data_IF_492007853195
#
_entry.id   IF_492007853195
#
_cell.length_a   1.000
_cell.length_b   1.000
_cell.length_c   1.000
_cell.angle_alpha   90.00
_cell.angle_beta   90.00
_cell.angle_gamma   90.00
#
_symmetry.space_group_name_H-M   'P 1'
#
loop_
_entity.id
_entity.type
_entity.pdbx_description
1 polymer ?
#
# COMPACT_ATOMS: atom_id res chain seq x y z
N UNK A 1 -2.20 -4.57 0.25
CA UNK A 1 -1.01 -4.21 0.68
C UNK A 1 -1.18 -2.83 1.14
N UNK A 2 -0.98 -2.41 2.27
CA UNK A 2 -0.92 -1.18 2.76
C UNK A 2 0.61 -0.51 2.50
N UNK A 3 0.86 1.01 2.42
CA UNK A 3 1.91 1.43 2.62
C UNK A 3 3.18 1.00 3.96
N UNK A 4 2.52 0.31 4.70
CA UNK A 4 3.31 0.23 5.77
C UNK A 4 4.04 -0.81 6.16
N UNK A 5 5.70 -1.06 5.94
CA UNK A 5 6.57 -2.06 6.11
C UNK A 5 6.06 -2.67 7.40
N UNK A 6 5.93 -2.12 8.09
CA UNK A 6 5.35 -2.86 9.59
C UNK A 6 3.83 -3.57 9.14
N UNK A 7 3.72 -4.90 9.43
CA UNK A 7 2.14 -5.03 9.38
C UNK A 7 1.71 -5.80 10.79
N UNK A 8 0.91 -5.05 11.21
CA UNK A 8 0.42 -5.17 12.72
C UNK A 8 -1.27 -5.25 12.39
N UNK A 9 -2.17 -6.14 13.18
CA UNK A 9 -2.80 -6.36 13.11
C UNK A 9 -3.40 -5.90 14.62
N UNK A 10 -4.42 -5.38 15.17
CA UNK A 10 -5.05 -5.37 16.38
C UNK A 10 -5.13 -6.54 17.26
N UNK A 11 -4.88 -6.69 18.15
CA UNK A 11 -5.31 -7.66 19.37
C UNK A 11 -6.86 -7.79 19.11
N UNK A 12 -7.10 -8.86 19.50
CA UNK A 12 -8.64 -9.75 20.25
C UNK A 12 -9.16 -9.50 21.50
N UNK A 13 -9.35 -8.40 21.91
CA UNK A 13 -9.90 -8.37 23.11
C UNK A 13 -11.31 -9.01 24.15
N UNK A 14 -11.44 -9.35 25.13
CA UNK A 14 -12.86 -9.51 25.64
C UNK A 14 -13.55 -8.34 25.76
N UNK A 15 -14.35 -8.28 25.31
CA UNK A 15 -15.69 -7.23 25.26
C UNK A 15 -16.15 -6.99 27.23
N UNK A 16 -15.81 -7.87 27.43
CA UNK A 16 -16.49 -8.03 29.51
C UNK A 16 -15.06 -7.30 29.93
N UNK A 17 -14.45 -7.36 29.83
CA UNK A 17 -13.20 -7.22 31.01
C UNK A 17 -11.59 -6.37 30.14
N UNK A 18 -11.62 -6.05 28.29
CA UNK A 18 -10.43 -5.34 28.03
C UNK A 18 -9.53 -6.32 28.06
N UNK A 19 -9.33 -7.83 28.75
CA UNK A 19 -7.74 -8.30 28.13
C UNK A 19 -8.19 -8.85 26.95
N UNK A 20 -6.83 -9.37 26.52
CA UNK A 20 -6.09 -9.93 25.59
C UNK A 20 -6.62 -11.24 25.77
N UNK A 21 -7.20 -11.63 24.34
CA UNK A 21 -7.76 -13.44 24.13
C UNK A 21 -6.78 -13.54 22.83
N UNK A 22 -6.42 -12.69 22.43
CA UNK A 22 -5.34 -13.31 21.19
C UNK A 22 -4.31 -11.94 20.84
N UNK A 23 -3.20 -12.73 20.27
CA UNK A 23 -2.48 -12.06 19.70
C UNK A 23 -2.33 -12.26 17.90
N UNK A 24 -2.53 -11.07 16.77
CA UNK A 24 -2.50 -11.29 15.98
C UNK A 24 -1.08 -10.93 15.08
N UNK A 25 -0.81 -11.78 13.96
CA UNK A 25 0.08 -11.67 13.03
C UNK A 25 -0.01 -11.99 11.58
N UNK A 26 0.46 -11.52 10.42
CA UNK A 26 0.17 -11.24 9.48
C UNK A 26 1.78 -12.29 8.86
N UNK A 27 1.44 -13.93 8.61
CA UNK A 27 1.93 -14.93 8.40
C UNK A 27 2.49 -14.80 6.58
N UNK A 28 0.86 -14.63 5.44
CA UNK A 28 1.61 -14.31 4.41
C UNK A 28 0.76 -12.92 4.53
N UNK A 29 0.87 -12.08 3.10
CA UNK A 29 0.31 -10.94 3.14
C UNK A 29 -1.10 -10.84 2.95
N UNK A 30 -1.68 -11.88 2.78
CA UNK A 30 -3.67 -12.33 2.91
C UNK A 30 -3.51 -13.19 3.98
N UNK A 31 -2.91 -13.36 4.42
CA UNK A 31 -3.48 -14.41 5.96
C UNK A 31 -3.00 -13.67 7.04
N UNK A 32 -3.84 -13.55 8.27
CA UNK A 32 -3.41 -13.12 9.27
C UNK A 32 -4.13 -14.60 10.06
N UNK A 33 -2.96 -14.77 11.47
CA UNK A 33 -3.64 -16.15 12.34
C UNK A 33 -3.31 -15.17 13.71
N UNK A 34 -4.41 -15.45 14.36
CA UNK A 34 -4.16 -15.54 16.21
C UNK A 34 -3.93 -16.63 16.66
N UNK A 35 -3.21 -16.24 17.42
CA UNK A 35 -2.58 -16.91 18.79
C UNK A 35 -3.75 -16.68 20.30
N UNK A 36 -3.79 -17.81 20.98
CA UNK A 36 -4.94 -17.39 22.15
C UNK A 36 -3.94 -17.41 23.36
N UNK A 37 -4.25 -16.32 24.27
CA UNK A 37 -3.18 -16.08 25.30
C UNK A 37 -3.98 -17.31 26.38
N UNK A 38 -3.13 -16.95 27.50
CA UNK A 38 -3.56 -18.21 28.76
C UNK A 38 -5.09 -17.55 29.26
N UNK A 39 -5.24 -15.97 28.72
CA UNK A 39 -6.73 -15.39 29.22
C UNK A 39 -7.70 -16.45 28.96
N UNK A 40 -7.82 -17.49 27.66
CA UNK A 40 -8.69 -18.03 27.73
C UNK A 40 -8.98 -19.09 28.16
N UNK A 41 -8.08 -19.88 28.91
CA UNK A 41 -8.01 -20.54 30.21
C UNK A 41 -9.41 -20.74 31.10
N UNK A 42 -9.87 -21.90 30.52
CA UNK A 42 -11.55 -21.92 31.88
C UNK A 42 -12.30 -21.33 31.92
N UNK A 43 -12.54 -20.37 30.39
CA UNK A 43 -13.04 -19.52 29.85
C UNK A 43 -14.57 -20.50 29.55
N UNK A 44 -15.96 -19.93 28.92
CA UNK A 44 -16.85 -20.57 28.54
C UNK A 44 -17.46 -19.66 27.59
N UNK A 45 -18.35 -19.65 26.28
CA UNK A 45 -18.82 -18.97 25.40
C UNK A 45 -18.44 -17.38 25.15
N UNK A 46 -17.15 -17.58 24.85
CA UNK A 46 -16.65 -15.97 24.51
C UNK A 46 -16.62 -15.72 23.32
N UNK A 47 -17.24 -14.64 23.23
CA UNK A 47 -17.51 -13.70 21.52
C UNK A 47 -16.33 -12.36 21.84
N UNK A 48 -16.12 -12.17 20.28
CA UNK A 48 -15.03 -11.20 20.03
C UNK A 48 -15.39 -11.18 19.06
N UNK A 49 -15.08 -9.26 19.13
CA UNK A 49 -14.91 -8.44 17.90
C UNK A 49 -13.73 -8.00 17.04
N UNK A 50 -13.43 -8.07 15.64
CA UNK A 50 -12.42 -7.68 15.23
C UNK A 50 -12.56 -6.59 14.32
N UNK A 51 -11.84 -5.56 14.08
CA UNK A 51 -12.54 -4.58 13.05
C UNK A 51 -10.58 -4.23 12.45
N UNK A 52 -10.95 -4.82 11.12
CA UNK A 52 -9.44 -4.47 10.82
C UNK A 52 -9.77 -3.63 9.00
N UNK A 53 -8.44 -2.72 9.27
CA UNK A 53 -8.66 -1.88 7.86
C UNK A 53 -8.27 -2.95 7.00
N UNK A 54 -8.67 -3.04 5.58
CA UNK A 54 -8.25 -3.62 4.30
C UNK A 54 -7.43 -2.49 3.45
N UNK A 55 -6.76 -2.78 2.39
CA UNK A 55 -5.91 -1.62 2.10
C UNK A 55 -5.86 -2.31 0.90
N UNK A 56 -6.06 -1.41 -0.67
CA UNK A 56 -6.16 -2.50 -2.00
C UNK A 56 -4.79 -2.12 -2.47
N UNK A 57 -4.12 -3.39 -2.84
CA UNK A 57 -3.10 -3.64 -3.16
C UNK A 57 -2.67 -3.11 -4.62
N UNK A 58 -1.97 -1.96 -4.50
CA UNK A 58 -1.37 -1.72 -6.34
C UNK A 58 -0.28 -2.20 -6.51
N UNK A 59 -0.22 -3.43 -6.20
CA UNK A 59 0.33 -4.27 -7.45
C UNK A 59 -0.41 -5.32 -7.79
N UNK A 60 -1.47 -5.52 -7.55
CA UNK A 60 -2.02 -6.45 -8.01
C UNK A 60 -3.61 -5.76 -9.06
N UNK A 61 -4.25 -4.89 -8.21
CA UNK A 61 -4.92 -4.04 -8.95
C UNK A 61 -4.45 -2.57 -9.29
N UNK A 62 -4.31 -2.81 -10.20
CA UNK A 62 -3.03 -1.97 -11.01
C UNK A 62 -3.66 -0.15 -11.91
N UNK A 63 -5.59 -1.09 -12.12
CA UNK A 63 -6.52 0.24 -12.85
C UNK A 63 -7.51 0.02 -11.96
N UNK A 64 -8.06 1.12 -11.94
CA UNK A 64 -9.74 1.26 -11.60
C UNK A 64 -10.73 0.50 -12.20
N UNK A 65 -11.53 0.25 -11.28
CA UNK A 65 -13.02 -0.72 -11.67
C UNK A 65 -13.06 -1.44 -10.56
N UNK A 66 -14.19 -2.21 -10.71
CA UNK A 66 -14.70 -3.19 -9.82
C UNK A 66 -13.91 -4.42 -9.56
N UNK A 67 -13.93 -4.48 -8.11
CA UNK A 67 -13.08 -5.57 -7.22
C UNK A 67 -13.83 -6.09 -6.20
N UNK A 68 -14.21 -7.26 -6.39
CA UNK A 68 -14.89 -8.14 -5.22
C UNK A 68 -13.97 -8.43 -4.49
N UNK A 69 -13.56 -7.86 -3.22
CA UNK A 69 -13.02 -8.22 -2.24
C UNK A 69 -13.69 -8.91 -0.86
N UNK A 70 -12.92 -10.47 -0.74
CA UNK A 70 -13.26 -11.54 -0.36
C UNK A 70 -12.65 -11.90 1.57
N UNK A 71 -13.44 -11.86 2.48
CA UNK A 71 -12.39 -12.25 3.52
C UNK A 71 -13.36 -13.61 3.64
N UNK A 72 -11.98 -14.64 4.20
CA UNK A 72 -12.55 -16.12 5.04
C UNK A 72 -11.72 -16.51 6.33
N UNK A 73 -12.97 -17.10 7.27
CA UNK A 73 -12.64 -17.52 8.50
C UNK A 73 -12.88 -18.81 8.39
N UNK A 74 -11.99 -19.67 8.30
CA UNK A 74 -12.37 -21.40 8.41
C UNK A 74 -13.48 -21.57 7.21
N UNK A 75 -14.44 -21.87 7.06
CA UNK A 75 -15.80 -22.26 5.84
C UNK A 75 -16.54 -20.69 5.80
N UNK A 76 -16.45 -20.18 6.79
CA UNK A 76 -17.38 -18.80 6.54
C UNK A 76 -16.48 -18.02 6.03
N UNK A 77 -17.51 -16.92 4.69
CA UNK A 77 -16.83 -16.25 3.50
C UNK A 77 -17.96 -15.23 3.76
N UNK A 78 -17.06 -13.79 3.95
CA UNK A 78 -17.83 -12.60 3.42
C UNK A 78 -17.56 -12.05 2.68
N UNK A 79 -18.14 -10.95 1.70
CA UNK A 79 -17.51 -10.70 0.15
C UNK A 79 -18.29 -9.36 0.00
N UNK A 80 -17.64 -8.29 -0.51
CA UNK A 80 -18.18 -7.47 -1.06
C UNK A 80 -17.77 -6.95 -2.22
N UNK A 81 -17.99 -5.89 -3.12
CA UNK A 81 -17.89 -5.27 -4.45
C UNK A 81 -17.03 -3.95 -3.90
N UNK A 82 -15.73 -3.10 -4.63
CA UNK A 82 -15.79 -2.00 -4.31
C UNK A 82 -15.18 -1.42 -5.58
N UNK A 83 -16.35 -0.04 -6.58
CA UNK A 83 -14.96 0.39 -7.40
C UNK A 83 -13.88 0.95 -6.76
N UNK A 84 -12.76 0.42 -7.12
CA UNK A 84 -11.69 1.36 -7.07
C UNK A 84 -11.33 2.43 -8.25
N UNK A 85 -10.65 3.66 -7.97
CA UNK A 85 -10.48 4.69 -8.42
C UNK A 85 -9.17 5.01 -7.83
N UNK A 86 -8.47 5.36 -9.00
CA UNK A 86 -7.03 6.17 -9.14
C UNK A 86 -7.41 7.49 -9.51
N UNK A 87 -6.13 8.28 -9.21
CA UNK A 87 -5.72 9.78 -9.48
C UNK A 87 -5.27 9.35 -10.88
N UNK A 88 -5.49 10.11 -11.93
CA UNK A 88 -4.73 10.07 -12.99
C UNK A 88 -3.04 11.30 -12.98
N UNK A 89 -2.79 11.51 -12.27
CA UNK A 89 -2.00 12.85 -11.80
C UNK A 89 -2.19 13.97 -12.44
N UNK A 90 -1.43 15.05 -12.60
CA UNK A 90 -1.46 16.29 -13.16
C UNK A 90 -0.86 16.54 -14.41
N UNK A 91 -1.71 17.21 -15.27
CA UNK A 91 -1.30 17.47 -16.49
C UNK A 91 -0.88 18.74 -16.84
N UNK A 92 0.25 19.32 -17.71
CA UNK A 92 0.18 20.29 -17.81
C UNK A 92 -0.82 20.94 -19.30
N UNK A 93 -0.66 22.02 -19.67
CA UNK A 93 -0.84 22.80 -21.05
C UNK A 93 -0.58 21.87 -22.00
N UNK A 94 0.30 21.18 -22.02
CA UNK A 94 0.66 20.55 -23.14
C UNK A 94 0.56 18.82 -22.99
N UNK A 95 -0.33 18.58 -22.05
CA UNK A 95 -0.57 17.16 -22.00
C UNK A 95 0.60 16.22 -21.44
N UNK A 96 1.79 17.07 -21.14
CA UNK A 96 2.85 16.57 -19.85
C UNK A 96 2.09 15.72 -18.57
N UNK A 97 1.78 14.34 -18.52
CA UNK A 97 1.32 14.20 -16.98
C UNK A 97 2.63 13.95 -16.17
N UNK A 98 2.24 14.15 -14.59
CA UNK A 98 2.97 13.65 -13.54
C UNK A 98 2.29 12.93 -12.87
N UNK A 99 2.39 11.67 -11.92
CA UNK A 99 2.07 11.11 -11.40
C UNK A 99 2.86 10.77 -10.29
N UNK A 100 2.19 10.43 -9.02
CA UNK A 100 3.46 9.98 -8.10
C UNK A 100 2.21 8.97 -6.31
N UNK A 101 3.05 8.00 -5.85
CA UNK A 101 2.22 7.91 -4.57
C UNK A 101 3.52 7.55 -3.98
N UNK A 102 3.32 7.86 -2.62
CA UNK A 102 3.93 6.85 -1.37
C UNK A 102 4.19 5.76 -1.27
N UNK A 103 5.15 4.97 -1.41
CA UNK A 103 5.51 3.28 -1.91
C UNK A 103 5.32 2.62 -0.43
N UNK A 104 6.16 3.08 0.36
CA UNK A 104 6.22 2.04 1.80
C UNK A 104 6.88 3.57 2.59
N UNK A 105 6.65 3.16 3.60
CA UNK A 105 6.67 3.65 4.75
C UNK A 105 6.85 3.12 6.24
N UNK A 106 8.16 3.53 6.78
CA UNK A 106 8.93 2.58 8.09
C UNK A 106 8.58 3.69 9.23
N UNK A 107 7.56 3.81 10.10
CA UNK A 107 7.33 4.80 11.23
C UNK A 107 8.68 4.62 12.53
N UNK A 108 8.73 3.54 12.49
CA UNK A 108 9.72 3.10 13.48
C UNK A 108 11.40 3.71 12.97
N UNK A 109 11.56 3.89 12.16
CA UNK A 109 13.07 4.48 11.41
C UNK A 109 12.70 5.86 10.73
N UNK A 110 11.57 6.37 10.62
CA UNK A 110 11.31 7.53 9.88
C UNK A 110 11.46 7.18 8.69
N UNK A 111 11.10 6.55 8.04
CA UNK A 111 11.76 6.66 6.33
C UNK A 111 10.56 5.96 5.12
N UNK A 112 10.89 6.64 4.66
CA UNK A 112 9.54 6.26 3.47
C UNK A 112 10.37 6.26 2.01
N UNK A 113 9.70 5.59 1.05
CA UNK A 113 10.26 5.89 -0.62
C UNK A 113 8.98 5.93 -1.39
N UNK A 114 9.20 6.50 -2.28
CA UNK A 114 8.07 7.42 -3.35
C UNK A 114 7.87 6.90 -4.68
N UNK A 115 7.09 6.31 -5.41
CA UNK A 115 7.06 6.20 -6.90
C UNK A 115 6.82 7.20 -7.22
N UNK A 116 7.41 7.84 -8.52
CA UNK A 116 6.95 9.11 -9.23
C UNK A 116 7.07 8.58 -10.80
N UNK A 117 6.28 9.23 -11.51
CA UNK A 117 6.87 8.82 -13.43
C UNK A 117 6.30 10.55 -13.76
N UNK A 118 6.91 10.72 -14.73
CA UNK A 118 6.77 11.81 -15.86
C UNK A 118 6.53 10.92 -17.20
N UNK A 119 5.18 11.40 -17.53
CA UNK A 119 4.96 10.92 -19.41
C UNK A 119 4.67 11.91 -19.93
N UNK A 120 5.68 12.05 -21.09
CA UNK A 120 5.75 13.33 -21.82
C UNK A 120 4.32 13.61 -22.86
N UNK A 121 3.45 12.14 -22.97
CA UNK A 121 2.44 11.97 -24.09
C UNK A 121 2.83 12.49 -25.04
N UNK A 122 3.75 11.67 -26.62
CA UNK A 122 4.60 12.56 -27.67
C UNK A 122 4.47 13.53 -27.77
N UNK A 123 5.06 14.61 -26.42
CA UNK A 123 5.72 15.78 -26.63
C UNK A 123 7.09 15.60 -26.65
N UNK A 124 8.07 16.38 -27.82
CA UNK A 124 9.13 16.30 -27.38
C UNK A 124 9.49 17.62 -26.17
N UNK A 125 10.45 16.59 -25.30
CA UNK A 125 10.52 17.79 -24.26
C UNK A 125 12.18 18.14 -24.48
N UNK A 126 12.59 19.22 -24.58
CA UNK A 126 13.95 19.68 -24.24
C UNK A 126 14.57 19.99 -22.34
N UNK A 127 15.03 19.43 -22.31
CA UNK A 127 15.59 20.57 -21.03
C UNK A 127 14.73 20.24 -19.39
N UNK A 128 14.20 19.35 -19.29
CA UNK A 128 13.48 18.89 -17.84
C UNK A 128 14.11 18.95 -17.04
N UNK A 129 13.67 19.76 -15.81
CA UNK A 129 14.06 19.44 -14.26
C UNK A 129 12.80 18.88 -13.77
N UNK A 130 12.95 18.02 -12.95
CA UNK A 130 12.45 17.18 -11.55
C UNK A 130 12.72 17.48 -10.60
N UNK A 131 12.09 17.92 -9.40
CA UNK A 131 12.60 17.89 -8.36
C UNK A 131 11.28 17.29 -7.08
N UNK A 132 12.23 16.92 -6.17
CA UNK A 132 11.14 16.81 -5.18
C UNK A 132 11.36 17.01 -3.78
N UNK A 133 10.76 17.49 -2.75
CA UNK A 133 10.68 18.00 -1.55
C UNK A 133 9.47 17.43 -0.90
N UNK A 134 9.85 16.81 0.54
CA UNK A 134 9.35 16.90 1.68
C UNK A 134 9.15 18.25 2.17
N UNK A 135 7.15 18.33 1.94
CA UNK A 135 6.58 19.56 2.47
C UNK A 135 6.41 19.67 3.59
N UNK A 136 6.10 18.13 4.52
CA UNK A 136 5.95 17.94 5.87
C UNK A 136 6.57 17.16 6.11
N UNK A 137 7.05 16.91 7.83
CA UNK A 137 7.94 16.00 8.30
C UNK A 137 9.67 15.97 7.99
N UNK A 138 9.57 16.97 7.45
CA UNK A 138 11.40 17.32 6.97
C UNK A 138 12.12 16.87 8.44
N UNK A 139 13.20 16.71 8.58
CA UNK A 139 14.00 16.78 9.72
C UNK A 139 15.46 16.81 8.90
N UNK A 140 15.81 17.98 9.84
CA UNK A 140 17.58 19.00 9.83
C UNK A 140 18.10 18.06 10.20
N UNK A 141 19.42 18.14 8.37
CA UNK A 141 19.97 17.49 9.34
C UNK A 141 20.23 15.37 8.92
N UNK A 142 19.02 15.49 8.08
CA UNK A 142 18.55 14.20 7.24
C UNK A 142 19.41 13.75 6.19
N UNK A 143 19.93 12.94 6.39
CA UNK A 143 21.14 11.76 4.99
C UNK A 143 20.67 12.35 3.76
N UNK A 144 20.88 12.61 2.85
CA UNK A 144 20.14 12.84 1.15
C UNK A 144 19.66 11.64 0.94
N UNK A 145 18.49 11.73 0.43
CA UNK A 145 17.98 10.49 -0.55
C UNK A 145 18.59 10.03 -1.45
N UNK A 146 18.41 8.54 -1.20
CA UNK A 146 18.52 7.85 -2.78
C UNK A 146 17.70 8.23 -3.85
N UNK A 147 18.03 8.60 -4.86
CA UNK A 147 16.69 8.76 -5.96
C UNK A 147 17.67 7.65 -7.06
N UNK A 148 17.04 7.18 -7.76
CA UNK A 148 17.05 6.04 -8.94
C UNK A 148 16.01 6.49 -10.07
N UNK A 149 16.44 6.70 -11.16
CA UNK A 149 15.75 6.84 -12.02
C UNK A 149 15.78 5.75 -13.49
N UNK A 150 14.46 5.53 -14.04
CA UNK A 150 14.19 4.51 -14.74
C UNK A 150 13.72 4.60 -15.96
N UNK A 151 13.76 4.34 -17.00
CA UNK A 151 13.35 4.63 -18.21
C UNK A 151 12.41 3.60 -18.60
N UNK A 152 10.44 4.20 -18.43
CA UNK A 152 9.71 2.70 -19.28
C UNK A 152 9.87 2.76 -20.35
N UNK A 153 10.04 1.46 -20.95
CA UNK A 153 10.03 1.22 -22.24
C UNK A 153 9.05 0.24 -22.89
N UNK A 154 8.45 -0.69 -21.91
CA UNK A 154 7.27 -1.20 -21.99
C UNK A 154 6.26 -0.72 -22.98
N UNK A 155 5.40 -1.11 -24.02
CA UNK A 155 4.66 -0.94 -25.16
C UNK A 155 3.12 -0.97 -24.57
N UNK A 156 3.08 -1.56 -22.81
CA UNK A 156 1.61 -1.37 -22.09
C UNK A 156 2.07 -0.25 -21.55
N UNK A 157 0.45 0.65 -21.19
CA UNK A 157 0.57 1.74 -20.38
C UNK A 157 0.78 1.48 -18.89
N UNK A 158 1.40 2.88 -18.04
CA UNK A 158 2.08 2.60 -16.78
C UNK A 158 0.45 2.27 -16.05
N UNK A 159 0.21 1.67 -14.77
CA UNK A 159 -0.17 1.21 -14.09
C UNK A 159 -0.94 2.60 -13.38
N UNK A 160 -2.17 2.83 -13.52
CA UNK A 160 -3.08 3.55 -12.91
C UNK A 160 -2.73 3.60 -11.44
N UNK A 161 -2.77 2.74 -10.81
CA UNK A 161 -2.21 2.71 -9.40
C UNK A 161 -0.69 3.28 -9.21
N UNK A 162 0.13 3.54 -10.05
CA UNK A 162 1.03 4.60 -9.79
C UNK A 162 2.00 2.98 -9.53
N UNK A 163 1.85 1.97 -9.78
CA UNK A 163 2.52 0.52 -9.48
C UNK A 163 3.88 0.65 -10.86
N UNK A 164 5.26 0.04 -10.11
CA UNK A 164 6.26 0.19 -11.68
C UNK A 164 6.83 -1.13 -10.77
N UNK A 165 6.96 -2.53 -11.21
CA UNK A 165 8.16 -3.64 -11.28
C UNK A 165 9.48 -3.17 -11.88
N UNK A 166 10.35 -2.73 -11.16
CA UNK A 166 11.50 -2.17 -11.80
C UNK A 166 12.52 -3.28 -11.88
N UNK A 167 12.59 -3.87 -11.39
CA UNK A 167 12.73 -5.33 -11.69
C UNK A 167 13.09 -5.94 -12.91
N UNK A 168 11.73 -5.88 -13.57
CA UNK A 168 11.22 -5.83 -14.77
C UNK A 168 12.45 -5.51 -15.86
N UNK A 169 12.94 -6.13 -16.49
CA UNK A 169 13.93 -5.21 -17.63
C UNK A 169 13.39 -5.21 -18.77
N UNK A 170 12.12 -5.72 -19.06
CA UNK A 170 11.59 -5.62 -20.23
C UNK A 170 10.48 -4.24 -20.42
N UNK A 171 10.22 -3.79 -19.39
CA UNK A 171 9.40 -2.73 -19.10
C UNK A 171 9.85 -1.73 -18.47
N UNK A 172 11.38 -1.76 -17.55
CA UNK A 172 12.63 -0.67 -17.09
C UNK A 172 13.51 -0.64 -17.27
N UNK A 173 14.80 0.37 -17.71
CA UNK A 173 15.88 0.31 -18.13
C UNK A 173 16.77 1.48 -17.40
#
# INVERSE_FOLDING_TARGET
HGISTLRKVPEIKSSADNQVMANGQVINERKIRYTFTDYINNKKDLTAELNLNLFIDPTTVTKKGKQKVEVSLGQNKISQEFDIQYLDGVKDRMGVTVNGRIDTLNKAEGKFSHFAYVKPNNQSLSSVTVTGQVTSGYKQNAKNPTVKVYKHIGSDELAESVYGDLENTMKFQ
#
